data_IF_170732286789
#
_entry.id   IF_170732286789
#
_cell.length_a   1.000
_cell.length_b   1.000
_cell.length_c   1.000
_cell.angle_alpha   90.00
_cell.angle_beta   90.00
_cell.angle_gamma   90.00
#
_symmetry.space_group_name_H-M   'P 1'
#
loop_
_entity.id
_entity.type
_entity.pdbx_description
1 polymer ?
#
# COMPACT_ATOMS: atom_id res chain seq x y z
N UNK A 1 -19.90 -5.61 5.43
CA UNK A 1 -19.64 -4.30 4.86
C UNK A 1 -18.10 -4.01 4.76
N UNK A 2 -17.78 -3.30 3.31
CA UNK A 2 -16.23 -3.44 3.68
C UNK A 2 -15.79 -2.30 4.49
N UNK A 3 -14.29 -2.16 5.01
CA UNK A 3 -13.99 -1.36 5.66
C UNK A 3 -12.84 -0.87 5.23
N UNK A 4 -13.12 0.23 5.05
CA UNK A 4 -11.22 1.07 4.20
C UNK A 4 -10.62 1.64 5.43
N UNK A 5 -9.20 0.83 5.42
CA UNK A 5 -7.86 1.55 6.31
C UNK A 5 -7.42 2.80 5.28
N UNK A 6 -6.88 3.47 6.01
CA UNK A 6 -5.95 4.72 4.99
C UNK A 6 -4.58 4.80 5.60
N UNK A 7 -3.63 4.48 5.01
CA UNK A 7 -1.88 4.62 5.48
C UNK A 7 -0.96 5.61 4.96
N UNK A 8 -0.78 6.60 5.48
CA UNK A 8 -0.11 7.90 4.45
C UNK A 8 1.95 7.47 5.13
N UNK A 9 2.42 7.40 4.15
CA UNK A 9 3.76 7.13 3.86
C UNK A 9 4.50 8.07 2.81
N UNK A 10 3.51 9.14 2.72
CA UNK A 10 4.50 10.11 2.12
C UNK A 10 5.51 10.85 3.01
N UNK A 11 6.84 10.78 2.19
CA UNK A 11 8.23 11.07 3.05
C UNK A 11 8.44 10.24 4.01
N UNK A 12 8.52 8.84 4.02
CA UNK A 12 8.81 8.04 4.66
C UNK A 12 9.87 7.23 3.73
N UNK A 13 10.63 6.52 3.91
CA UNK A 13 11.90 6.41 3.05
C UNK A 13 12.14 5.11 3.29
N UNK A 14 12.12 3.93 1.96
CA UNK A 14 12.13 2.73 2.07
C UNK A 14 13.87 2.37 2.99
N UNK A 15 13.73 0.80 3.51
CA UNK A 15 12.32 -0.03 3.75
C UNK A 15 11.39 -0.26 4.73
N UNK A 16 10.98 1.09 4.78
CA UNK A 16 10.33 1.18 6.21
C UNK A 16 9.30 1.73 5.60
N UNK A 17 8.88 2.22 4.81
CA UNK A 17 6.96 2.22 3.64
C UNK A 17 6.60 0.79 3.66
N UNK A 18 7.66 -0.49 3.26
CA UNK A 18 7.38 -1.15 3.27
C UNK A 18 6.79 -2.51 4.63
N UNK A 19 7.53 -1.95 5.07
CA UNK A 19 7.33 -2.58 7.00
C UNK A 19 6.09 -2.08 7.30
N UNK A 20 5.81 -1.06 7.11
CA UNK A 20 4.46 -0.43 7.71
C UNK A 20 3.34 -0.82 7.45
N UNK A 21 3.63 -1.53 5.43
CA UNK A 21 2.62 -1.45 4.69
C UNK A 21 2.08 -3.46 5.27
N UNK A 22 3.39 -4.12 5.50
CA UNK A 22 3.07 -5.53 6.07
C UNK A 22 2.91 -5.76 7.41
N UNK A 23 2.73 -4.51 8.01
CA UNK A 23 1.99 -4.34 9.63
C UNK A 23 0.97 -4.01 9.71
N UNK A 24 0.19 -3.00 8.70
CA UNK A 24 -0.97 -3.06 8.75
C UNK A 24 -1.87 -4.00 7.67
N UNK A 25 -1.16 -4.50 6.56
CA UNK A 25 -2.17 -5.87 6.33
C UNK A 25 -2.06 -6.97 7.42
N UNK A 26 -1.50 -7.41 8.44
CA UNK A 26 -1.43 -8.17 9.39
C UNK A 26 -2.62 -7.71 9.93
N UNK A 27 -2.98 -6.66 9.95
CA UNK A 27 -4.09 -5.98 11.17
C UNK A 27 -5.11 -6.31 10.18
N UNK A 28 -5.24 -6.76 8.73
CA UNK A 28 -6.69 -6.20 7.90
C UNK A 28 -7.16 -7.47 8.06
N UNK A 29 -8.77 -7.40 8.40
CA UNK A 29 -9.50 -8.71 7.91
C UNK A 29 -10.07 -8.96 7.11
N UNK A 30 -10.55 -10.09 6.50
CA UNK A 30 -10.72 -10.83 4.98
C UNK A 30 -11.52 -9.55 4.41
N UNK A 31 -12.20 -8.97 4.99
CA UNK A 31 -13.66 -7.60 4.12
C UNK A 31 -13.01 -6.75 4.18
N UNK A 32 -11.43 -6.43 4.50
CA UNK A 32 -10.88 -4.73 4.76
C UNK A 32 -9.79 -4.66 3.67
N UNK A 33 -10.12 -3.33 3.40
CA UNK A 33 -9.18 -2.82 1.78
C UNK A 33 -7.71 -2.24 3.12
N UNK A 34 -6.99 -1.58 2.19
CA UNK A 34 -5.84 -0.99 2.25
C UNK A 34 -5.66 0.42 1.47
N UNK A 35 -5.59 1.61 1.69
CA UNK A 35 -5.26 2.62 1.04
C UNK A 35 -3.91 3.25 1.49
N UNK A 36 -3.45 3.17 0.53
CA UNK A 36 -1.88 3.98 0.86
C UNK A 36 -1.35 4.90 -0.31
N UNK A 37 -1.17 5.94 0.46
CA UNK A 37 -0.67 7.10 -0.36
C UNK A 37 1.16 7.28 -0.08
N UNK A 38 1.83 7.21 -1.33
CA UNK A 38 3.19 6.84 -1.83
C UNK A 38 3.68 7.93 -2.03
N UNK A 39 4.83 8.54 -1.88
CA UNK A 39 5.88 9.54 -3.14
C UNK A 39 5.86 8.48 -4.67
N UNK A 40 6.23 8.84 -5.82
CA UNK A 40 6.00 8.59 -6.47
C UNK A 40 7.78 8.47 -6.55
N UNK A 41 8.42 7.59 -7.59
CA UNK A 41 9.70 6.88 -8.02
C UNK A 41 9.92 5.88 -7.03
N UNK A 42 11.29 6.12 -6.38
CA UNK A 42 11.65 4.92 -6.03
C UNK A 42 11.17 3.91 -4.94
N UNK A 43 10.36 4.40 -3.91
CA UNK A 43 9.15 4.28 -2.63
C UNK A 43 7.91 3.15 -4.12
N UNK A 44 7.94 4.25 -4.82
CA UNK A 44 6.67 3.67 -5.51
C UNK A 44 6.91 2.29 -5.95
N UNK A 45 8.32 2.33 -6.77
CA UNK A 45 8.52 1.03 -7.37
C UNK A 45 9.29 0.02 -6.30
N UNK A 46 9.68 0.21 -5.42
CA UNK A 46 9.92 -0.72 -4.20
C UNK A 46 8.62 -1.24 -3.78
N UNK A 47 7.32 -0.22 -3.52
CA UNK A 47 6.43 -1.01 -2.65
C UNK A 47 5.50 -1.80 -3.42
N UNK A 48 5.71 -1.78 -5.24
CA UNK A 48 4.52 -2.39 -5.77
C UNK A 48 5.48 -3.83 -6.35
N UNK A 49 6.83 -3.50 -6.37
CA UNK A 49 7.16 -5.12 -6.50
C UNK A 49 7.06 -5.91 -5.12
N UNK A 50 7.46 -5.05 -4.00
CA UNK A 50 6.81 -6.25 -2.87
C UNK A 50 5.54 -6.79 -2.52
N UNK A 51 5.19 -5.71 -3.08
CA UNK A 51 2.97 -6.37 -3.00
C UNK A 51 3.07 -7.36 -4.20
N UNK A 52 3.59 -7.50 -5.17
CA UNK A 52 3.45 -8.27 -6.11
C UNK A 52 4.01 -9.98 -5.81
N UNK A 53 5.27 -9.72 -4.94
CA UNK A 53 6.19 -11.12 -4.35
C UNK A 53 4.94 -11.41 -3.31
N UNK A 54 4.46 -10.52 -2.32
CA UNK A 54 3.53 -11.32 -1.50
C UNK A 54 2.38 -11.83 -2.10
N UNK A 55 2.43 -11.23 -3.11
CA UNK A 55 0.75 -12.47 -3.76
C UNK A 55 -0.21 -11.37 -3.86
N UNK A 56 0.01 -10.16 -3.16
CA UNK A 56 -1.25 -8.93 -2.33
C UNK A 56 -1.77 -8.77 -3.97
N UNK A 57 -3.65 -8.37 -3.92
CA UNK A 57 -3.72 -7.60 -5.18
C UNK A 57 -3.63 -6.59 -4.89
N UNK A 58 -3.66 -5.37 -5.90
CA UNK A 58 -3.21 -3.86 -5.33
C UNK A 58 -3.74 -3.27 -6.79
N UNK A 59 -4.23 -1.87 -6.45
CA UNK A 59 -5.54 -1.03 -7.89
C UNK A 59 -4.87 0.07 -7.27
N UNK A 60 -4.43 0.88 -8.65
CA UNK A 60 -3.88 2.19 -9.06
C UNK A 60 -5.43 3.61 -8.49
N UNK A 61 -5.53 3.59 -7.51
CA UNK A 61 -6.79 4.41 -7.68
C UNK A 61 -6.40 5.78 -7.76
N UNK A 62 -5.56 6.56 -7.48
CA UNK A 62 -5.33 7.85 -7.60
C UNK A 62 -3.75 8.37 -8.22
N UNK A 63 -3.70 9.24 -8.92
CA UNK A 63 -2.23 9.47 -9.44
C UNK A 63 -2.16 11.42 -9.59
N UNK A 64 -1.26 11.54 -8.56
CA UNK A 64 -1.38 12.92 -8.93
C UNK A 64 0.51 13.16 -9.58
N UNK A 65 1.08 15.01 -9.48
CA UNK A 65 2.17 14.36 -10.14
C UNK A 65 3.50 13.93 -9.22
N UNK A 66 3.22 13.66 -7.87
CA UNK A 66 4.33 13.49 -6.84
C UNK A 66 3.58 12.51 -5.97
N UNK A 67 2.55 12.33 -6.13
CA UNK A 67 1.94 11.37 -5.46
C UNK A 67 1.24 10.18 -6.27
N UNK A 68 0.88 9.26 -4.88
CA UNK A 68 0.07 7.67 -5.71
C UNK A 68 -0.83 7.49 -4.66
N UNK A 69 -1.45 7.03 -4.77
CA UNK A 69 -2.84 6.21 -4.06
C UNK A 69 -2.59 4.67 -4.39
N UNK A 70 -2.93 3.81 -3.55
CA UNK A 70 -2.62 2.55 -3.86
C UNK A 70 -3.92 1.95 -2.90
N UNK A 71 -4.99 0.77 -3.82
CA UNK A 71 -6.06 0.29 -2.95
C UNK A 71 -5.00 -1.10 -2.70
N UNK A 72 -5.34 -2.04 -1.31
CA UNK A 72 -4.24 -3.21 -1.35
C UNK A 72 -5.45 -3.94 -0.67
N UNK A 73 -5.27 -5.15 -1.38
CA UNK A 73 -6.46 -6.20 -0.66
C UNK A 73 -5.29 -6.97 0.03
N UNK A 74 -6.24 -7.81 1.16
CA UNK A 74 -5.18 -8.91 1.66
C UNK A 74 -5.72 -10.32 0.69
N UNK A 75 -4.15 -11.03 0.47
CA UNK A 75 -4.08 -12.01 -0.10
C UNK A 75 -4.90 -13.41 0.74
N UNK A 76 -5.57 -13.11 1.77
CA UNK A 76 -5.81 -14.56 2.34
C UNK A 76 -7.52 -14.27 2.28
#
# INVERSE_FOLDING_TARGET
>A
MTSLKHLDLKSVPCPLNVVKIKLALEKLSKNEQLVVELDKGEPEEMVLKNLKEMGCLHELIKEHEKILKIKIQNAN
#
